data_IF_248934349159
#
_entry.id   IF_248934349159
#
_cell.length_a   1.000
_cell.length_b   1.000
_cell.length_c   1.000
_cell.angle_alpha   90.00
_cell.angle_beta   90.00
_cell.angle_gamma   90.00
#
_symmetry.space_group_name_H-M   'P 1'
#
loop_
_entity.id
_entity.type
_entity.pdbx_description
1 polymer ?
#
# COMPACT_ATOMS: atom_id res chain seq x y z
N UNK A 1 -59.93 5.89 7.64
CA UNK A 1 -58.75 5.25 7.69
C UNK A 1 -57.97 5.99 8.79
N UNK A 2 -57.30 5.17 9.60
CA UNK A 2 -56.80 5.21 10.98
C UNK A 2 -55.83 6.13 11.03
N UNK A 3 -55.75 7.39 11.82
CA UNK A 3 -54.15 8.05 11.81
C UNK A 3 -53.53 7.15 12.78
N UNK A 4 -52.55 6.07 12.68
CA UNK A 4 -51.53 5.51 13.04
C UNK A 4 -50.97 6.65 13.51
N UNK A 5 -51.04 7.44 14.77
CA UNK A 5 -49.70 8.33 15.39
C UNK A 5 -48.60 7.31 15.79
N UNK A 6 -47.64 7.08 15.13
CA UNK A 6 -46.33 6.21 15.98
C UNK A 6 -45.62 7.76 16.60
N UNK A 7 -46.22 8.24 17.69
CA UNK A 7 -45.43 8.74 18.92
C UNK A 7 -44.80 7.85 19.63
N UNK A 8 -43.86 7.23 19.60
CA UNK A 8 -42.69 6.44 20.62
C UNK A 8 -41.75 7.59 20.49
N UNK A 9 -41.72 8.30 21.38
CA UNK A 9 -40.51 9.26 22.16
C UNK A 9 -39.65 8.26 22.15
N UNK A 10 -38.42 8.41 20.93
CA UNK A 10 -37.51 7.29 21.19
C UNK A 10 -36.07 7.88 22.12
N UNK A 11 -36.09 7.02 23.26
CA UNK A 11 -35.32 7.24 24.47
C UNK A 11 -33.71 6.06 24.05
N UNK A 12 -33.80 5.98 22.52
CA UNK A 12 -32.55 5.37 21.96
C UNK A 12 -31.38 5.98 22.20
N UNK A 13 -31.51 7.46 21.83
CA UNK A 13 -30.31 8.34 21.82
C UNK A 13 -30.60 8.89 23.32
N UNK A 14 -30.47 8.94 24.68
CA UNK A 14 -30.28 9.34 25.69
C UNK A 14 -28.84 9.52 25.97
N UNK A 15 -29.02 11.04 26.57
CA UNK A 15 -27.57 10.98 26.77
C UNK A 15 -26.28 10.86 27.07
N UNK A 16 -27.39 10.04 28.09
CA UNK A 16 -26.18 8.66 28.88
C UNK A 16 -25.64 7.70 27.62
N UNK A 17 -26.59 7.63 26.53
CA UNK A 17 -26.16 6.73 25.70
C UNK A 17 -25.05 7.23 24.36
N UNK A 18 -25.52 8.25 24.13
CA UNK A 18 -24.62 9.10 23.45
C UNK A 18 -23.61 9.12 23.71
N UNK A 19 -23.27 9.64 25.18
CA UNK A 19 -21.87 9.87 25.96
C UNK A 19 -21.18 8.87 25.41
N UNK A 20 -21.61 7.30 25.81
CA UNK A 20 -21.34 6.28 25.73
C UNK A 20 -20.67 5.94 24.20
N UNK A 21 -21.59 6.24 23.07
CA UNK A 21 -20.99 5.88 21.73
C UNK A 21 -20.20 6.99 21.41
N UNK A 22 -19.87 7.93 21.76
CA UNK A 22 -18.89 9.00 21.75
C UNK A 22 -17.40 8.58 21.97
N UNK A 23 -17.65 8.00 23.01
CA UNK A 23 -16.46 7.62 24.40
C UNK A 23 -16.22 6.55 23.16
N UNK A 24 -16.85 5.18 23.04
CA UNK A 24 -16.81 4.02 22.01
C UNK A 24 -16.17 4.36 20.79
N UNK A 25 -16.20 5.28 20.01
CA UNK A 25 -15.85 5.65 18.68
C UNK A 25 -14.42 5.97 19.11
N UNK A 26 -14.19 7.12 20.27
CA UNK A 26 -13.04 7.42 20.38
C UNK A 26 -11.85 6.22 20.77
N UNK A 27 -12.70 5.68 21.39
CA UNK A 27 -11.71 4.34 22.08
C UNK A 27 -11.34 3.54 20.70
N UNK A 28 -12.20 3.03 20.10
CA UNK A 28 -11.93 2.11 18.98
C UNK A 28 -11.49 2.87 17.64
N UNK A 29 -11.21 3.99 16.81
CA UNK A 29 -10.04 5.08 16.58
C UNK A 29 -8.73 5.18 17.08
N UNK A 30 -8.57 5.26 18.53
CA UNK A 30 -7.37 4.64 18.79
C UNK A 30 -7.15 3.33 18.77
N UNK A 31 -7.56 2.34 18.91
CA UNK A 31 -7.47 0.67 18.80
C UNK A 31 -7.11 0.62 17.42
N UNK A 32 -8.16 0.83 16.51
CA UNK A 32 -7.61 0.41 15.22
C UNK A 32 -6.45 1.28 14.44
N UNK A 33 -6.01 2.58 14.69
CA UNK A 33 -4.77 3.05 14.35
C UNK A 33 -3.25 2.18 15.04
N UNK A 34 -3.95 1.73 16.51
CA UNK A 34 -2.85 1.08 17.20
C UNK A 34 -2.52 -0.49 16.76
N UNK A 35 -3.50 -1.13 16.24
CA UNK A 35 -3.18 -2.60 15.94
C UNK A 35 -2.40 -2.38 14.45
N UNK A 36 -3.39 -1.62 13.34
CA UNK A 36 -2.48 -1.06 12.17
C UNK A 36 -0.74 -0.97 12.23
N UNK A 37 -0.84 -0.29 13.49
CA UNK A 37 1.17 0.06 13.44
C UNK A 37 2.03 -1.47 14.13
N UNK A 38 0.86 -2.21 15.32
CA UNK A 38 1.68 -3.08 15.74
C UNK A 38 1.90 -4.42 14.42
N UNK A 39 0.83 -4.39 13.51
CA UNK A 39 0.78 -5.67 12.22
C UNK A 39 2.04 -4.77 11.30
N UNK A 40 2.82 -4.24 11.59
CA UNK A 40 4.40 -4.32 11.18
C UNK A 40 5.42 -5.33 11.23
N UNK A 41 5.57 -6.26 10.89
CA UNK A 41 6.15 -7.51 10.92
C UNK A 41 7.67 -6.48 11.33
N UNK A 42 8.35 -7.17 12.68
CA UNK A 42 9.85 -6.78 12.84
C UNK A 42 10.64 -7.84 12.70
N UNK A 43 12.00 -8.38 12.30
CA UNK A 43 12.83 -9.32 12.26
C UNK A 43 13.22 -9.31 13.53
N UNK A 44 13.26 -8.81 14.71
CA UNK A 44 14.55 -8.38 15.64
C UNK A 44 13.61 -8.07 17.29
N UNK A 45 12.43 -7.97 16.91
CA UNK A 45 11.28 -8.12 18.13
C UNK A 45 11.24 -6.79 18.77
N UNK A 46 12.05 -5.93 18.24
CA UNK A 46 12.08 -4.33 18.48
C UNK A 46 10.72 -3.57 17.27
N UNK A 47 10.14 -3.48 17.88
CA UNK A 47 8.86 -2.72 17.43
C UNK A 47 9.38 -1.26 17.19
N UNK A 48 9.71 -0.87 16.04
CA UNK A 48 10.74 0.55 15.87
C UNK A 48 9.39 1.92 15.74
N UNK A 49 8.24 1.48 15.12
CA UNK A 49 6.63 2.25 15.43
C UNK A 49 5.60 1.91 16.35
N UNK A 50 5.05 2.92 16.51
CA UNK A 50 4.47 3.01 17.64
C UNK A 50 3.33 4.55 17.21
N UNK A 51 2.00 4.54 17.49
CA UNK A 51 1.20 5.43 17.78
C UNK A 51 0.75 5.93 18.98
N UNK A 52 1.11 7.27 19.13
CA UNK A 52 0.38 7.93 20.32
C UNK A 52 -1.28 8.14 19.41
N UNK A 53 -1.78 8.14 19.98
CA UNK A 53 -3.44 9.01 20.15
C UNK A 53 -3.21 10.01 19.95
N UNK A 54 -3.20 11.15 18.82
CA UNK A 54 -3.62 12.98 18.81
C UNK A 54 -4.96 12.98 20.08
N UNK A 55 -5.82 12.27 20.27
CA UNK A 55 -6.68 12.78 20.97
C UNK A 55 -7.64 14.53 19.96
N UNK A 56 -7.64 14.17 18.75
CA UNK A 56 -8.40 15.73 18.22
C UNK A 56 -9.51 15.47 17.88
N UNK A 57 -10.31 16.03 19.04
CA UNK A 57 -11.86 16.02 19.07
C UNK A 57 -12.46 17.73 18.81
N UNK A 58 -11.51 18.47 18.70
CA UNK A 58 -11.53 19.94 18.08
C UNK A 58 -11.10 20.56 17.00
N UNK A 59 -11.39 20.90 16.01
CA UNK A 59 -11.03 21.53 15.16
C UNK A 59 -12.01 21.88 13.93
N UNK A 60 -11.96 23.36 13.22
CA UNK A 60 -12.82 24.06 12.54
C UNK A 60 -13.52 23.55 11.23
N UNK A 61 -11.77 23.20 10.39
CA UNK A 61 -12.23 22.81 8.97
C UNK A 61 -11.07 21.47 8.58
N UNK A 62 -11.23 20.74 7.51
CA UNK A 62 -9.97 19.74 7.27
C UNK A 62 -8.55 20.31 6.99
N UNK A 63 -8.63 21.54 6.65
CA UNK A 63 -6.76 21.95 7.02
C UNK A 63 -6.89 22.17 8.12
N UNK A 64 -7.91 22.51 9.42
CA UNK A 64 -7.38 22.94 10.63
C UNK A 64 -6.75 21.12 11.23
N UNK A 65 -7.86 20.43 10.56
CA UNK A 65 -7.40 19.36 11.53
C UNK A 65 -6.66 18.44 10.82
N UNK A 66 -6.10 18.55 9.68
CA UNK A 66 -4.49 18.59 8.88
C UNK A 66 -3.32 19.26 9.55
N UNK A 67 -3.67 20.28 10.02
CA UNK A 67 -2.24 21.17 11.10
C UNK A 67 -2.57 20.38 12.36
N UNK A 68 -3.67 20.06 12.70
CA UNK A 68 -3.30 19.46 14.12
C UNK A 68 -2.80 17.97 14.72
N UNK A 69 -3.28 17.40 13.50
CA UNK A 69 -2.67 16.03 12.66
C UNK A 69 -1.36 15.95 12.95
N UNK A 70 -0.70 16.69 12.12
CA UNK A 70 1.16 16.69 11.71
C UNK A 70 1.45 17.43 13.08
N UNK A 71 1.36 18.52 13.50
CA UNK A 71 1.62 18.51 14.92
C UNK A 71 2.02 17.31 16.00
N UNK A 72 0.53 16.14 16.40
CA UNK A 72 0.46 16.02 17.27
C UNK A 72 1.21 14.72 17.09
N UNK A 73 1.22 14.38 16.39
CA UNK A 73 1.60 12.67 15.04
C UNK A 73 3.10 12.64 14.98
N UNK A 74 3.86 14.33 14.99
CA UNK A 74 5.66 14.11 15.31
C UNK A 74 5.96 13.30 16.94
N UNK A 75 5.12 13.29 17.53
CA UNK A 75 5.52 12.34 18.95
C UNK A 75 5.45 10.84 18.85
N UNK A 76 4.61 10.84 17.89
CA UNK A 76 4.55 8.98 17.05
C UNK A 76 5.48 8.69 16.14
N UNK A 77 6.49 7.77 16.18
CA UNK A 77 7.01 7.25 15.24
C UNK A 77 6.44 6.10 14.38
N UNK A 78 5.60 6.40 13.09
CA UNK A 78 4.95 6.20 12.32
C UNK A 78 5.37 5.58 10.71
N UNK A 79 5.54 4.48 10.25
CA UNK A 79 5.86 4.34 8.91
C UNK A 79 5.49 5.43 7.76
N UNK A 80 6.27 5.59 6.79
CA UNK A 80 6.04 6.76 5.53
C UNK A 80 4.71 6.49 5.13
N UNK A 81 4.93 4.58 5.32
CA UNK A 81 3.77 4.05 4.00
C UNK A 81 2.73 4.03 4.45
N UNK A 82 2.61 4.09 5.98
CA UNK A 82 0.75 4.09 6.49
C UNK A 82 0.30 5.66 6.85
N UNK A 83 1.05 6.34 7.02
CA UNK A 83 1.12 7.75 7.15
C UNK A 83 -0.09 8.45 7.01
N UNK A 84 -0.38 8.24 5.39
CA UNK A 84 -1.84 8.66 4.91
C UNK A 84 -2.68 8.06 5.19
N UNK A 85 -2.61 6.53 5.39
CA UNK A 85 -3.67 5.55 5.62
C UNK A 85 -4.39 5.76 6.72
N UNK A 86 -3.56 5.74 7.88
CA UNK A 86 -4.28 6.20 9.40
C UNK A 86 -4.22 7.77 9.25
N UNK A 87 -4.04 8.63 8.73
CA UNK A 87 -4.05 9.93 9.03
C UNK A 87 -6.15 9.68 8.08
N UNK A 88 -6.30 8.98 6.88
CA UNK A 88 -7.47 8.55 6.60
C UNK A 88 -8.39 8.44 7.69
N UNK A 89 -7.82 6.90 7.94
CA UNK A 89 -8.79 6.39 8.73
C UNK A 89 -9.17 6.79 10.33
N UNK A 90 -8.38 8.08 10.96
CA UNK A 90 -8.45 9.26 11.67
C UNK A 90 -9.13 10.18 11.62
N UNK A 91 -9.56 10.43 10.34
CA UNK A 91 -10.09 11.53 10.17
C UNK A 91 -11.78 11.53 9.91
N UNK A 92 -12.00 9.53 9.53
CA UNK A 92 -13.11 8.95 9.08
C UNK A 92 -13.84 9.10 10.34
N UNK A 93 -13.34 8.78 11.71
CA UNK A 93 -13.89 8.45 13.24
C UNK A 93 -13.82 9.73 14.09
N UNK A 94 -13.14 10.98 13.29
CA UNK A 94 -13.03 12.38 14.29
C UNK A 94 -14.24 13.04 13.52
N UNK A 95 -14.89 13.92 14.39
CA UNK A 95 -15.82 14.35 14.68
C UNK A 95 -15.95 15.07 15.90
N UNK A 96 -16.28 16.57 15.69
CA UNK A 96 -16.06 17.59 16.94
C UNK A 96 -17.38 17.62 17.58
N UNK A 97 -17.35 17.77 19.04
CA UNK A 97 -18.58 17.43 20.26
C UNK A 97 -19.52 18.13 19.31
N UNK A 98 -19.39 19.57 18.95
CA UNK A 98 -20.58 19.92 18.18
C UNK A 98 -21.34 19.46 16.57
N UNK A 99 -20.54 18.33 16.21
CA UNK A 99 -21.00 17.69 15.29
C UNK A 99 -21.61 16.86 15.79
N UNK A 100 -21.16 15.80 16.44
CA UNK A 100 -21.59 14.58 17.70
C UNK A 100 -22.96 14.92 18.37
N UNK A 101 -23.01 16.49 18.48
CA UNK A 101 -24.24 16.53 19.30
C UNK A 101 -25.06 17.09 18.28
N UNK A 102 -24.85 17.58 16.99
CA UNK A 102 -26.21 17.68 15.94
C UNK A 102 -26.94 16.48 15.35
N UNK A 103 -25.59 15.44 15.03
CA UNK A 103 -26.17 14.14 14.57
C UNK A 103 -26.86 13.24 15.84
N UNK A 104 -26.59 13.40 16.83
CA UNK A 104 -26.97 12.43 17.59
C UNK A 104 -28.33 13.39 18.60
N UNK A 105 -27.90 14.53 18.38
CA UNK A 105 -29.40 15.24 18.83
C UNK A 105 -30.91 15.76 17.97
N UNK A 106 -30.64 15.15 16.67
CA UNK A 106 -31.77 15.08 16.19
C UNK A 106 -33.12 14.10 16.05
N UNK A 107 -33.82 14.68 16.56
CA UNK A 107 -35.13 14.32 17.73
C UNK A 107 -36.32 14.05 17.00
N UNK A 108 -36.18 13.75 15.80
CA UNK A 108 -37.66 13.67 14.52
C UNK A 108 -38.57 11.96 14.96
N UNK A 109 -38.17 11.15 14.96
CA UNK A 109 -38.35 9.97 14.92
C UNK A 109 -37.48 8.78 15.59
N UNK A 110 -37.81 7.87 15.54
CA UNK A 110 -37.12 6.26 16.59
C UNK A 110 -36.47 6.02 15.03
N UNK A 111 -36.70 6.68 13.88
CA UNK A 111 -36.27 5.92 12.35
C UNK A 111 -35.30 6.50 12.08
N UNK A 112 -35.25 8.07 12.67
CA UNK A 112 -34.19 8.87 12.62
C UNK A 112 -33.13 8.61 13.38
N UNK A 113 -32.96 8.39 14.62
CA UNK A 113 -32.01 7.72 15.72
C UNK A 113 -31.24 6.33 15.11
N UNK A 114 -32.32 5.60 14.17
CA UNK A 114 -31.67 4.10 13.53
C UNK A 114 -31.22 4.99 12.10
N UNK A 115 -31.25 5.78 11.60
CA UNK A 115 -30.51 6.56 10.61
C UNK A 115 -29.30 6.77 11.33
N UNK A 116 -29.00 6.94 12.04
CA UNK A 116 -27.88 8.08 12.45
C UNK A 116 -26.98 7.13 12.92
N UNK A 117 -27.48 5.86 13.50
CA UNK A 117 -26.40 4.59 14.14
C UNK A 117 -26.10 4.01 12.73
N UNK A 118 -27.18 3.63 11.96
CA UNK A 118 -26.75 2.85 10.47
C UNK A 118 -25.53 3.69 9.83
N UNK A 119 -25.63 5.41 9.96
CA UNK A 119 -24.48 5.55 9.64
C UNK A 119 -23.32 5.64 9.88
N UNK A 120 -23.07 6.01 11.56
CA UNK A 120 -22.07 5.35 12.18
C UNK A 120 -21.44 3.92 11.93
N UNK A 121 -22.34 2.86 12.14
CA UNK A 121 -22.02 1.33 11.49
C UNK A 121 -21.13 1.57 10.28
N UNK A 122 -22.06 2.39 9.52
CA UNK A 122 -21.23 2.36 7.83
C UNK A 122 -19.71 2.97 8.44
N UNK A 123 -19.77 4.21 8.57
CA UNK A 123 -18.40 4.70 8.83
C UNK A 123 -17.37 3.88 9.71
N UNK A 124 -17.74 2.89 10.47
CA UNK A 124 -17.22 1.99 11.31
C UNK A 124 -16.59 0.82 10.17
N UNK A 125 -17.41 0.52 9.24
CA UNK A 125 -17.15 -0.64 8.44
C UNK A 125 -16.27 0.01 7.40
N UNK A 126 -16.33 1.00 6.80
CA UNK A 126 -15.81 1.92 5.74
C UNK A 126 -14.15 1.78 6.71
N UNK A 127 -13.67 2.43 7.68
CA UNK A 127 -12.83 2.51 8.45
C UNK A 127 -11.64 1.03 8.90
N UNK A 128 -12.42 -0.07 9.23
CA UNK A 128 -12.24 -1.35 8.88
C UNK A 128 -11.59 -2.05 7.82
N UNK A 129 -12.53 -1.70 6.42
CA UNK A 129 -11.75 -1.95 5.70
C UNK A 129 -10.97 -1.32 4.76
N UNK A 130 -10.55 -0.08 5.24
CA UNK A 130 -9.41 0.78 4.69
C UNK A 130 -8.23 0.05 5.52
N UNK A 131 -8.63 -0.08 7.38
CA UNK A 131 -7.19 -0.57 7.81
C UNK A 131 -7.24 -1.79 7.20
N UNK A 132 -7.97 -3.42 6.89
CA UNK A 132 -7.58 -4.14 6.37
C UNK A 132 -6.84 -3.55 5.08
N UNK A 133 -7.20 -2.82 4.30
CA UNK A 133 -6.13 -2.84 3.04
C UNK A 133 -5.06 -2.26 3.09
N UNK A 134 -4.93 -1.53 4.11
CA UNK A 134 -3.54 -1.04 4.73
C UNK A 134 -2.48 -2.52 5.08
N UNK A 135 -2.90 -3.06 5.80
CA UNK A 135 -2.48 -4.74 6.28
C UNK A 135 -1.96 -5.33 5.42
N UNK A 136 -2.95 -5.61 4.11
CA UNK A 136 -3.46 -5.98 3.45
C UNK A 136 -1.81 -5.63 2.19
N UNK A 137 -1.63 -4.29 2.46
CA UNK A 137 -0.78 -3.60 1.16
C UNK A 137 0.50 -4.36 1.36
N UNK A 138 0.73 -4.15 2.72
CA UNK A 138 2.13 -4.82 3.59
C UNK A 138 2.41 -5.81 3.42
N UNK A 139 1.51 -6.96 3.19
CA UNK A 139 1.70 -8.19 3.41
C UNK A 139 1.70 -8.82 1.35
N UNK A 140 1.21 -7.65 0.99
CA UNK A 140 1.04 -8.15 -0.69
C UNK A 140 -0.22 -8.88 -0.96
N UNK A 141 -0.97 -8.93 0.12
CA UNK A 141 -2.28 -9.77 -0.47
C UNK A 141 -3.03 -9.60 -1.39
N UNK A 142 -2.96 -8.14 -2.01
CA UNK A 142 -3.39 -7.80 -3.53
C UNK A 142 -2.32 -7.75 -4.19
N UNK A 143 -2.85 -9.19 -4.84
CA UNK A 143 -1.75 -9.28 -5.93
C UNK A 143 -0.78 -8.07 -7.29
N UNK A 144 -1.01 -7.16 -6.97
CA UNK A 144 -0.72 -5.86 -8.05
C UNK A 144 0.96 -5.41 -7.38
N UNK A 145 1.57 -6.04 -8.03
CA UNK A 145 2.64 -5.14 -8.71
C UNK A 145 2.13 -3.94 -9.08
N UNK A 146 1.88 -2.77 -8.68
CA UNK A 146 1.49 -1.18 -9.17
C UNK A 146 2.76 -1.12 -10.13
N UNK A 147 3.69 -1.76 -10.84
CA UNK A 147 4.12 -0.72 -11.57
C UNK A 147 3.86 -1.05 -13.56
N UNK A 148 3.01 -0.06 -13.89
CA UNK A 148 2.83 0.22 -15.56
C UNK A 148 3.82 0.21 -16.30
N UNK A 149 4.72 0.60 -15.89
CA UNK A 149 6.13 -0.09 -16.55
C UNK A 149 7.35 -0.68 -16.12
N UNK A 150 7.60 -1.80 -16.16
CA UNK A 150 8.64 -2.15 -15.61
C UNK A 150 9.77 -2.09 -17.11
N UNK A 151 11.01 -2.34 -16.80
CA UNK A 151 11.73 -1.80 -17.68
C UNK A 151 13.40 -2.26 -17.64
N UNK A 152 13.36 -3.33 -18.11
CA UNK A 152 14.87 -4.03 -18.50
C UNK A 152 16.25 -3.02 -18.58
N UNK A 153 16.74 -2.89 -17.87
CA UNK A 153 18.29 -2.49 -18.17
C UNK A 153 19.21 -3.56 -18.49
N UNK A 154 19.81 -3.38 -19.76
CA UNK A 154 21.06 -4.38 -19.68
C UNK A 154 22.43 -3.33 -19.76
N UNK A 155 23.16 -4.09 -18.93
CA UNK A 155 24.46 -3.32 -18.82
C UNK A 155 26.05 -4.30 -19.44
N UNK A 156 26.62 -3.97 -20.74
CA UNK A 156 27.10 -4.62 -21.71
C UNK A 156 27.80 -3.75 -22.82
N UNK A 157 28.96 -4.07 -23.17
CA UNK A 157 30.11 -3.34 -24.46
C UNK A 157 28.91 -3.21 -25.47
N UNK A 158 28.96 -1.90 -25.82
CA UNK A 158 28.35 -1.39 -26.82
C UNK A 158 29.48 -2.07 -27.83
N UNK A 159 30.11 -2.46 -27.96
CA UNK A 159 31.59 -2.96 -29.44
C UNK A 159 32.48 -3.87 -28.51
N UNK A 160 32.56 -5.14 -29.72
CA UNK A 160 33.47 -6.06 -29.23
C UNK A 160 34.31 -6.82 -30.72
N UNK A 161 35.37 -7.38 -30.27
CA UNK A 161 36.03 -8.09 -31.36
C UNK A 161 35.20 -9.58 -31.19
N UNK A 162 35.36 -9.92 -32.82
CA UNK A 162 34.84 -10.78 -33.05
C UNK A 162 35.65 -12.09 -32.50
N UNK A 163 35.15 -13.16 -32.03
CA UNK A 163 35.92 -14.30 -31.27
C UNK A 163 35.63 -13.83 -29.34
N UNK A 164 35.75 -13.19 -29.34
CA UNK A 164 35.62 -12.54 -27.72
C UNK A 164 34.54 -13.11 -27.03
N UNK A 165 34.31 -13.24 -25.70
CA UNK A 165 33.46 -13.68 -25.12
C UNK A 165 33.10 -12.44 -23.96
N UNK A 166 32.03 -11.87 -24.02
CA UNK A 166 31.82 -10.43 -23.16
C UNK A 166 30.78 -11.05 -22.59
N UNK A 167 30.50 -9.90 -21.27
CA UNK A 167 29.41 -10.34 -20.26
C UNK A 167 28.61 -9.52 -20.44
N UNK A 168 27.71 -9.89 -20.53
CA UNK A 168 26.00 -8.95 -20.58
C UNK A 168 25.48 -9.42 -19.15
N UNK A 169 25.18 -7.90 -18.33
CA UNK A 169 24.53 -8.09 -16.96
C UNK A 169 22.85 -7.72 -17.38
N UNK A 170 22.18 -8.33 -17.44
CA UNK A 170 20.48 -8.23 -16.93
C UNK A 170 19.84 -7.88 -16.00
N UNK A 171 19.13 -7.01 -15.85
CA UNK A 171 18.85 -6.75 -14.72
C UNK A 171 17.15 -5.53 -14.70
N UNK A 172 16.38 -5.84 -13.71
CA UNK A 172 15.00 -5.56 -13.75
C UNK A 172 15.01 -4.34 -12.68
N UNK A 173 15.06 -2.99 -12.51
CA UNK A 173 14.90 -2.12 -12.03
C UNK A 173 14.60 -2.16 -10.75
N UNK A 174 13.17 -3.38 -10.36
CA UNK A 174 13.00 -3.59 -9.57
C UNK A 174 12.60 -5.00 -9.28
N UNK A 175 13.56 -6.02 -8.43
CA UNK A 175 13.33 -7.08 -7.87
C UNK A 175 13.40 -7.43 -6.43
N UNK A 176 12.16 -8.77 -6.06
CA UNK A 176 12.33 -8.88 -5.11
C UNK A 176 13.81 -9.64 -4.39
N UNK A 177 14.18 -9.90 -3.43
CA UNK A 177 15.39 -10.20 -2.90
C UNK A 177 14.88 -11.30 -2.35
N UNK A 178 13.41 -12.37 -2.25
CA UNK A 178 13.22 -13.66 -1.79
C UNK A 178 12.77 -14.11 -3.18
N UNK A 179 12.69 -13.61 -4.43
CA UNK A 179 12.12 -14.11 -5.56
C UNK A 179 13.03 -13.88 -6.73
N UNK A 180 14.22 -14.65 -7.13
CA UNK A 180 14.95 -14.74 -8.24
C UNK A 180 14.11 -14.22 -9.71
N UNK A 181 14.07 -13.59 -10.70
CA UNK A 181 13.71 -13.61 -11.92
C UNK A 181 14.90 -14.98 -12.48
N UNK A 182 13.74 -15.28 -13.24
CA UNK A 182 13.76 -16.00 -14.48
C UNK A 182 14.54 -15.66 -16.01
N UNK A 183 15.74 -15.80 -16.57
CA UNK A 183 16.08 -14.87 -17.96
C UNK A 183 16.25 -16.37 -18.79
N UNK A 184 15.60 -15.45 -19.59
CA UNK A 184 16.15 -16.40 -21.02
C UNK A 184 16.56 -15.50 -21.93
N UNK A 185 17.96 -16.07 -22.75
CA UNK A 185 18.40 -15.40 -23.89
C UNK A 185 18.44 -16.33 -25.62
N UNK A 186 18.34 -15.46 -26.02
CA UNK A 186 17.82 -15.88 -27.85
C UNK A 186 18.94 -15.63 -28.63
N UNK A 187 19.87 -15.79 -29.12
CA UNK A 187 20.58 -15.63 -30.28
C UNK A 187 22.46 -16.37 -29.62
N UNK A 188 22.52 -16.86 -28.72
CA UNK A 188 23.64 -18.11 -28.02
C UNK A 188 23.98 -17.14 -26.91
N UNK A 189 24.06 -17.67 -25.61
CA UNK A 189 25.13 -16.98 -24.58
C UNK A 189 24.15 -18.13 -23.34
N UNK A 190 25.25 -18.13 -22.38
CA UNK A 190 24.98 -19.19 -21.29
C UNK A 190 24.83 -18.06 -19.99
N UNK A 191 23.97 -18.48 -19.11
CA UNK A 191 23.34 -17.82 -17.98
C UNK A 191 24.54 -18.56 -17.11
N UNK A 192 25.50 -17.74 -16.27
CA UNK A 192 26.56 -18.24 -15.42
C UNK A 192 25.94 -18.22 -14.26
N UNK A 193 25.33 -16.87 -13.70
CA UNK A 193 24.45 -16.50 -12.15
C UNK A 193 23.60 -15.99 -12.46
N UNK A 194 22.93 -16.38 -11.30
CA UNK A 194 22.02 -14.92 -10.91
C UNK A 194 22.09 -14.44 -9.46
N UNK A 195 22.43 -13.47 -9.28
CA UNK A 195 22.80 -12.81 -8.19
C UNK A 195 21.95 -11.20 -7.71
N UNK A 196 21.17 -11.04 -6.76
CA UNK A 196 20.80 -10.18 -6.24
C UNK A 196 19.66 -9.73 -7.59
N UNK A 197 19.08 -10.27 -8.30
CA UNK A 197 18.13 -10.26 -8.85
C UNK A 197 18.66 -9.35 -10.47
N UNK A 198 19.57 -9.67 -10.40
CA UNK A 198 20.47 -9.60 -11.85
C UNK A 198 21.34 -11.08 -12.48
N UNK A 199 21.13 -11.39 -13.74
CA UNK A 199 21.60 -12.16 -14.51
C UNK A 199 22.84 -11.89 -15.61
N UNK A 200 23.67 -12.93 -15.12
CA UNK A 200 25.17 -12.59 -15.74
C UNK A 200 25.10 -13.54 -17.00
N UNK A 201 25.34 -13.10 -17.64
CA UNK A 201 25.48 -14.12 -19.38
C UNK A 201 26.62 -14.16 -19.44
N UNK A 202 26.97 -15.01 -20.20
CA UNK A 202 28.64 -14.88 -21.25
C UNK A 202 27.94 -15.40 -22.56
N UNK A 203 28.65 -14.32 -23.78
CA UNK A 203 28.13 -14.29 -25.00
C UNK A 203 29.29 -14.31 -25.81
N UNK A 204 29.85 -15.61 -26.65
CA UNK A 204 30.92 -15.39 -27.99
C UNK A 204 30.37 -14.55 -28.96
N UNK A 205 30.83 -13.66 -29.38
CA UNK A 205 30.64 -12.66 -30.71
C UNK A 205 31.06 -13.60 -31.75
N UNK A 206 29.99 -13.55 -32.32
CA UNK A 206 30.23 -14.46 -33.82
C UNK A 206 30.78 -13.13 -34.70
N UNK A 207 31.73 -14.43 -35.64
CA UNK A 207 32.05 -12.92 -36.79
C UNK A 207 30.80 -12.53 -37.95
N UNK A 208 30.32 -11.54 -37.38
CA UNK A 208 28.92 -10.91 -38.49
C UNK A 208 29.43 -9.56 -38.00
N UNK A 209 28.87 -8.59 -39.04
CA UNK A 209 29.13 -6.95 -38.69
C UNK A 209 28.04 -6.19 -37.56
N UNK A 210 26.92 -6.78 -37.06
CA UNK A 210 26.22 -6.56 -36.14
C UNK A 210 25.75 -7.73 -35.46
N UNK A 211 25.45 -7.82 -34.15
CA UNK A 211 24.84 -8.77 -33.75
C UNK A 211 23.65 -8.06 -32.39
N UNK A 212 22.81 -8.36 -32.54
CA UNK A 212 21.33 -7.88 -31.50
C UNK A 212 21.05 -8.93 -30.46
N UNK A 213 21.53 -9.36 -28.97
CA UNK A 213 20.96 -10.22 -28.52
C UNK A 213 19.74 -9.87 -27.70
N UNK A 214 18.69 -10.93 -27.72
CA UNK A 214 17.55 -10.70 -27.29
C UNK A 214 16.98 -11.54 -26.29
N UNK A 215 16.31 -10.62 -25.67
CA UNK A 215 15.53 -12.23 -24.88
C UNK A 215 14.10 -12.06 -23.94
N UNK A 216 13.70 -12.82 -22.42
CA UNK A 216 12.93 -12.64 -21.72
C UNK A 216 13.51 -12.39 -20.38
N UNK A 217 12.85 -11.33 -19.65
CA UNK A 217 12.80 -11.28 -18.12
C UNK A 217 12.05 -11.84 -17.74
N UNK A 218 11.53 -12.47 -16.90
CA UNK A 218 10.41 -13.24 -16.42
C UNK A 218 10.53 -13.39 -14.88
N UNK A 219 9.18 -12.21 -14.01
CA UNK A 219 9.05 -12.63 -12.49
C UNK A 219 7.55 -13.21 -12.19
N UNK A 220 7.30 -13.77 -11.68
CA UNK A 220 6.08 -14.30 -11.18
C UNK A 220 5.60 -12.97 -10.18
N UNK A 221 4.68 -12.93 -9.94
CA UNK A 221 4.06 -11.96 -9.13
C UNK A 221 3.36 -12.75 -7.72
N UNK A 222 3.16 -12.12 -6.82
CA UNK A 222 2.74 -12.96 -5.65
C UNK A 222 1.94 -14.02 -5.44
N UNK A 223 1.12 -14.29 -6.57
CA UNK A 223 0.18 -15.04 -6.95
C UNK A 223 0.07 -16.26 -8.07
N UNK A 224 1.42 -16.26 -7.95
CA UNK A 224 2.39 -17.05 -8.93
C UNK A 224 2.49 -16.93 -10.58
N UNK A 225 1.63 -15.95 -11.05
CA UNK A 225 1.12 -15.69 -12.44
C UNK A 225 2.80 -14.70 -13.11
N UNK A 226 2.89 -15.69 -14.33
CA UNK A 226 4.64 -15.23 -14.92
C UNK A 226 4.08 -13.41 -15.29
N UNK A 227 4.87 -12.59 -15.44
CA UNK A 227 5.22 -11.21 -15.92
C UNK A 227 6.47 -11.18 -16.86
N UNK A 228 6.37 -11.25 -17.95
CA UNK A 228 7.43 -11.20 -18.79
C UNK A 228 8.02 -9.99 -19.62
N UNK A 229 9.18 -9.13 -19.64
CA UNK A 229 9.16 -8.13 -20.37
C UNK A 229 10.70 -8.43 -21.59
N UNK A 230 10.22 -8.30 -22.60
CA UNK A 230 11.47 -7.97 -23.36
C UNK A 230 12.69 -7.33 -23.63
N UNK A 231 14.14 -7.70 -23.72
CA UNK A 231 14.63 -6.98 -23.46
C UNK A 231 15.76 -7.23 -24.44
N UNK A 232 17.00 -6.14 -25.29
CA UNK A 232 17.40 -6.42 -26.23
C UNK A 232 18.94 -5.40 -26.13
N UNK A 233 19.70 -5.57 -26.41
CA UNK A 233 21.48 -5.00 -26.44
C UNK A 233 21.56 -5.41 -27.82
N UNK A 234 22.61 -4.41 -28.32
CA UNK A 234 23.13 -4.53 -29.77
C UNK A 234 24.41 -3.97 -29.57
N UNK A 235 25.64 -4.93 -29.88
CA UNK A 235 27.08 -5.04 -29.81
C UNK A 235 27.43 -4.72 -31.40
N UNK A 236 28.00 -3.93 -31.73
CA UNK A 236 29.02 -3.62 -32.95
C UNK A 236 29.97 -4.25 -33.13
N UNK A 237 30.35 -4.94 -33.88
CA UNK A 237 31.64 -5.98 -34.00
C UNK A 237 32.70 -5.07 -34.84
N UNK A 238 33.97 -4.95 -34.12
CA UNK A 238 35.09 -4.27 -34.58
C UNK A 238 35.83 -5.57 -35.19
N UNK A 239 36.15 -5.24 -36.46
CA UNK A 239 37.24 -5.79 -37.51
C UNK A 239 38.21 -5.23 -36.97
N UNK A 240 39.62 -6.46 -36.36
CA UNK A 240 40.88 -5.95 -37.06
C UNK A 240 40.76 -6.28 -37.97
#
# INVERSE_FOLDING_TARGET
MSNVKYVGESNLLSEKNRNFIIKSIRKYRKEICCEIEKSIYSRKNTHPYFFIDPQINDFKDDKDFNKKYERKIKKSKISIDDYEGIKLIYRLLSKTDEQWNLILNEKESWIDDLGVLLSIERDIMMVRSFALDQICSRIGCRGNYNFSHILPIVDGPNAAVAGDTVELKILMAFFNAYQNPTFEIFGGGKLEKIEKGIGYFKVVIPNSKEIEFKGNITLKNKSGIPHSEIWKHKIKILHE
#
